data_IF_705885682842
#
_entry.id   IF_705885682842
#
_cell.length_a   1.000
_cell.length_b   1.000
_cell.length_c   1.000
_cell.angle_alpha   90.00
_cell.angle_beta   90.00
_cell.angle_gamma   90.00
#
_symmetry.space_group_name_H-M   'P 1'
#
loop_
_entity.id
_entity.type
_entity.pdbx_description
1 polymer ?
#
# COMPACT_ATOMS: atom_id res chain seq x y z
N UNK A 1 11.20 -3.48 17.89
CA UNK A 1 11.65 -4.59 16.72
C UNK A 1 13.57 -4.47 16.52
N UNK A 2 14.76 -5.04 16.88
CA UNK A 2 16.27 -4.78 16.11
C UNK A 2 16.20 -4.67 14.60
N UNK A 3 15.14 -5.83 14.31
CA UNK A 3 15.59 -6.48 12.70
C UNK A 3 13.64 -6.51 12.46
N UNK A 4 13.35 -5.60 11.34
CA UNK A 4 12.46 -6.23 10.07
C UNK A 4 12.95 -6.65 9.08
N UNK A 5 12.08 -7.65 8.42
CA UNK A 5 12.23 -8.43 7.51
C UNK A 5 11.06 -7.92 6.65
N UNK A 6 11.30 -7.76 5.29
CA UNK A 6 10.20 -7.39 4.08
C UNK A 6 10.87 -8.92 2.70
N UNK A 7 9.65 -9.38 2.62
CA UNK A 7 9.68 -10.27 1.62
C UNK A 7 8.63 -9.99 0.99
N UNK A 8 9.28 -10.07 -0.49
CA UNK A 8 8.68 -9.79 -1.88
C UNK A 8 8.48 -11.29 -2.70
N UNK A 9 7.42 -12.24 -3.32
CA UNK A 9 7.73 -13.30 -3.99
C UNK A 9 6.97 -13.54 -5.06
N UNK A 10 7.17 -13.46 -6.65
CA UNK A 10 5.99 -13.31 -7.60
C UNK A 10 5.91 -15.04 -7.92
N UNK A 11 4.30 -14.96 -8.08
CA UNK A 11 3.95 -16.30 -8.09
C UNK A 11 4.24 -16.99 -9.26
N UNK A 12 5.51 -16.90 -9.29
CA UNK A 12 5.97 -17.90 -10.73
C UNK A 12 6.15 -19.31 -11.31
N UNK A 13 5.74 -20.11 -12.02
CA UNK A 13 5.76 -21.64 -11.84
C UNK A 13 6.27 -21.90 -12.75
N UNK A 14 7.26 -23.19 -12.67
CA UNK A 14 7.97 -23.64 -13.30
C UNK A 14 7.10 -25.22 -14.27
N UNK A 15 7.34 -24.90 -15.28
CA UNK A 15 6.92 -26.30 -16.09
C UNK A 15 7.59 -27.01 -16.89
N UNK A 16 8.12 -28.53 -16.95
CA UNK A 16 8.88 -29.17 -17.18
C UNK A 16 8.20 -29.85 -18.42
N UNK A 17 8.88 -29.17 -19.91
CA UNK A 17 8.20 -29.82 -21.03
C UNK A 17 8.97 -31.33 -21.05
N UNK A 18 7.61 -31.94 -22.13
CA UNK A 18 8.17 -33.32 -22.66
C UNK A 18 9.13 -33.43 -23.44
N UNK A 19 10.38 -33.66 -23.32
CA UNK A 19 11.61 -33.18 -24.33
C UNK A 19 12.11 -32.18 -24.48
N UNK A 20 11.96 -31.06 -23.60
CA UNK A 20 12.37 -30.08 -23.62
C UNK A 20 13.00 -29.33 -22.11
N UNK A 21 13.61 -28.22 -22.01
CA UNK A 21 14.28 -28.00 -20.78
C UNK A 21 12.91 -27.21 -20.12
N UNK A 22 13.12 -27.12 -18.92
CA UNK A 22 12.03 -25.96 -17.61
C UNK A 22 12.29 -24.87 -18.43
N UNK A 23 10.58 -24.61 -18.08
CA UNK A 23 10.08 -23.09 -18.41
C UNK A 23 9.52 -22.01 -17.48
N UNK A 24 10.17 -21.00 -16.76
CA UNK A 24 9.61 -20.52 -15.68
C UNK A 24 8.75 -19.48 -16.60
N UNK A 25 7.39 -19.71 -15.92
CA UNK A 25 6.01 -18.86 -15.94
C UNK A 25 5.97 -17.37 -15.48
N UNK A 26 6.22 -16.44 -16.09
CA UNK A 26 6.92 -15.11 -14.95
C UNK A 26 4.98 -14.98 -14.90
N UNK A 27 5.12 -14.81 -13.39
CA UNK A 27 3.43 -13.87 -13.33
C UNK A 27 3.54 -13.42 -12.32
N UNK A 28 2.07 -11.96 -12.22
CA UNK A 28 2.19 -11.47 -10.87
C UNK A 28 2.88 -11.28 -9.48
N UNK A 29 3.47 -10.05 -9.15
CA UNK A 29 3.70 -10.50 -7.51
C UNK A 29 3.44 -10.57 -6.64
N UNK A 30 3.23 -11.74 -5.58
CA UNK A 30 2.52 -11.44 -4.69
C UNK A 30 2.72 -10.87 -3.65
N UNK A 31 1.71 -10.47 -2.07
CA UNK A 31 1.27 -9.61 -1.29
C UNK A 31 2.80 -9.93 -0.56
N UNK A 32 2.98 -8.44 -0.61
CA UNK A 32 4.49 -8.37 0.44
C UNK A 32 4.51 -8.88 2.03
N UNK A 33 4.74 -9.67 2.54
CA UNK A 33 5.47 -10.07 3.98
C UNK A 33 6.26 -9.70 4.74
N UNK A 34 5.64 -9.21 5.82
CA UNK A 34 7.04 -8.32 6.78
C UNK A 34 6.83 -9.48 8.20
N UNK A 35 7.90 -9.72 8.57
CA UNK A 35 8.27 -10.33 9.59
C UNK A 35 9.44 -9.64 10.76
N UNK A 36 8.90 -9.99 11.97
CA UNK A 36 9.58 -8.88 13.12
C UNK A 36 9.85 -10.06 14.37
N UNK A 37 10.66 -9.60 15.15
CA UNK A 37 10.36 -9.64 16.92
C UNK A 37 10.28 -8.57 18.03
N UNK A 38 9.28 -8.99 18.89
CA UNK A 38 9.56 -8.15 20.16
C UNK A 38 9.50 -8.94 20.71
N UNK A 39 9.95 -8.11 22.07
CA UNK A 39 9.86 -8.63 23.41
C UNK A 39 8.77 -8.14 24.53
N UNK A 40 7.94 -8.52 24.88
CA UNK A 40 6.98 -8.20 25.64
C UNK A 40 7.70 -8.14 26.99
N UNK A 41 8.11 -7.23 28.06
CA UNK A 41 8.61 -7.25 29.08
C UNK A 41 7.80 -7.83 30.62
N UNK A 42 8.02 -8.15 31.12
CA UNK A 42 7.68 -9.19 32.62
C UNK A 42 6.86 -7.86 33.45
N UNK A 43 8.38 -7.06 33.33
CA UNK A 43 8.02 -6.03 34.44
C UNK A 43 8.58 -4.52 34.09
N UNK A 44 8.41 -3.30 34.73
CA UNK A 44 8.38 -2.21 34.24
C UNK A 44 9.55 -1.63 34.57
N UNK A 45 10.58 -2.34 33.58
CA UNK A 45 11.78 -1.50 33.25
C UNK A 45 12.42 -0.50 32.96
N UNK A 46 13.15 0.61 33.28
CA UNK A 46 13.43 2.19 33.23
C UNK A 46 13.49 2.98 32.17
N UNK A 47 13.70 1.69 31.20
CA UNK A 47 14.30 1.83 29.46
C UNK A 47 12.73 2.11 28.67
N UNK A 48 11.66 1.33 29.68
CA UNK A 48 10.09 1.07 28.63
C UNK A 48 9.71 2.86 27.89
N UNK A 49 9.83 3.51 27.24
CA UNK A 49 8.48 4.48 26.97
C UNK A 49 7.48 4.19 26.70
N UNK A 50 6.34 3.81 27.39
CA UNK A 50 5.32 3.90 27.21
C UNK A 50 4.33 5.05 27.65
N UNK A 51 3.95 5.55 26.81
CA UNK A 51 2.83 6.46 26.45
C UNK A 51 1.82 6.58 27.47
N UNK A 52 0.95 5.01 27.58
CA UNK A 52 -0.46 4.57 28.21
C UNK A 52 -0.31 3.74 29.48
N UNK A 53 1.08 3.80 30.08
CA UNK A 53 1.58 3.19 31.27
C UNK A 53 1.62 1.57 30.75
N UNK A 54 2.55 0.63 32.00
CA UNK A 54 2.87 -0.22 32.01
C UNK A 54 1.69 -1.41 32.08
N UNK A 55 1.69 -2.50 30.97
CA UNK A 55 0.74 -3.58 30.69
C UNK A 55 1.63 -4.57 30.78
N UNK A 56 1.13 -5.83 31.40
CA UNK A 56 1.65 -7.25 31.65
C UNK A 56 1.80 -7.62 30.03
N UNK A 57 2.38 -8.82 29.73
CA UNK A 57 2.59 -9.65 28.21
C UNK A 57 1.22 -10.28 27.81
N UNK A 58 0.30 -10.61 29.06
CA UNK A 58 -0.95 -11.20 28.40
C UNK A 58 -1.84 -10.02 27.69
N UNK A 59 -1.83 -9.07 28.28
CA UNK A 59 -2.63 -7.88 27.61
C UNK A 59 -2.30 -7.97 25.87
N UNK A 60 -0.86 -7.62 25.77
CA UNK A 60 -0.68 -7.36 24.36
C UNK A 60 -0.75 -9.06 23.59
N UNK A 61 -1.01 -10.37 24.14
CA UNK A 61 -1.19 -12.04 23.47
C UNK A 61 -2.53 -11.26 23.44
N UNK A 62 -3.42 -11.08 24.27
CA UNK A 62 -4.86 -10.60 24.03
C UNK A 62 -5.26 -10.15 22.39
N UNK A 63 -4.54 -9.09 22.95
CA UNK A 63 -4.67 -8.11 21.53
C UNK A 63 -4.53 -8.85 20.47
N UNK A 64 -3.40 -9.58 20.08
CA UNK A 64 -2.92 -9.81 18.79
C UNK A 64 -3.89 -11.14 18.71
N UNK A 65 -4.43 -12.26 19.45
CA UNK A 65 -5.23 -13.14 19.66
C UNK A 65 -6.63 -12.58 18.78
N UNK A 66 -7.01 -11.39 19.04
CA UNK A 66 -8.22 -10.62 18.86
C UNK A 66 -8.19 -10.18 17.26
N UNK A 67 -6.97 -9.19 16.72
CA UNK A 67 -6.83 -9.19 15.71
C UNK A 67 -6.48 -10.23 14.85
N UNK A 68 -6.35 -11.67 15.15
CA UNK A 68 -6.67 -12.77 14.50
C UNK A 68 -7.62 -13.61 14.07
N UNK A 69 -8.29 -13.24 15.75
CA UNK A 69 -9.72 -14.10 15.37
C UNK A 69 -10.46 -13.06 14.62
N UNK A 70 -10.30 -11.77 14.64
CA UNK A 70 -11.61 -11.06 14.20
C UNK A 70 -10.83 -10.85 12.46
N UNK A 71 -9.70 -11.06 12.30
CA UNK A 71 -9.64 -10.98 11.08
C UNK A 71 -9.31 -9.35 10.52
N UNK A 72 -9.15 -8.80 11.29
CA UNK A 72 -9.00 -7.17 10.99
C UNK A 72 -7.89 -6.84 10.08
N UNK A 73 -7.89 -5.50 9.41
CA UNK A 73 -7.32 -5.11 8.66
C UNK A 73 -6.69 -4.09 9.55
N UNK A 74 -5.53 -3.62 8.91
CA UNK A 74 -4.94 -2.71 9.85
C UNK A 74 -3.84 -1.74 8.98
N UNK A 75 -3.10 -0.61 9.74
CA UNK A 75 -2.15 0.33 8.96
C UNK A 75 -0.94 0.13 9.70
N UNK A 76 -0.07 -0.84 9.05
CA UNK A 76 1.47 -0.56 9.65
C UNK A 76 2.42 0.07 8.95
N UNK A 77 2.85 1.28 9.91
CA UNK A 77 3.65 2.46 9.52
C UNK A 77 5.16 2.07 10.33
N UNK A 78 5.90 2.38 9.59
CA UNK A 78 7.47 2.44 9.99
C UNK A 78 7.97 3.56 9.69
N UNK A 79 8.14 4.54 10.41
CA UNK A 79 9.06 6.14 10.15
C UNK A 79 10.90 5.74 10.75
N UNK A 80 11.42 5.71 9.66
CA UNK A 80 12.87 5.75 10.14
C UNK A 80 13.47 7.05 9.40
N UNK A 81 14.06 7.68 10.47
CA UNK A 81 14.97 9.13 10.55
C UNK A 81 16.57 8.61 9.95
N UNK A 82 17.24 10.01 9.43
CA UNK A 82 19.00 9.17 9.98
C UNK A 82 19.27 9.95 11.05
N UNK A 83 20.30 9.77 11.87
CA UNK A 83 20.91 10.25 12.60
C UNK A 83 20.71 11.93 13.11
N UNK A 84 20.62 12.86 11.68
CA UNK A 84 20.68 14.04 11.89
C UNK A 84 19.24 14.16 11.99
N UNK A 85 18.17 13.37 11.99
CA UNK A 85 16.66 13.42 12.21
C UNK A 85 15.91 13.94 11.00
N UNK A 86 16.63 14.03 9.57
CA UNK A 86 16.16 14.28 8.31
C UNK A 86 15.09 12.97 7.91
N UNK A 87 13.94 12.76 7.47
CA UNK A 87 13.63 11.55 7.09
C UNK A 87 14.44 10.64 5.92
N UNK A 88 14.40 9.61 6.27
CA UNK A 88 14.45 8.10 5.44
C UNK A 88 13.60 7.85 4.98
N UNK A 89 13.13 6.96 3.98
CA UNK A 89 11.80 5.83 4.01
C UNK A 89 11.02 5.41 4.52
N UNK A 90 9.71 6.35 4.59
CA UNK A 90 8.41 5.24 5.42
C UNK A 90 8.13 4.17 4.72
N UNK A 91 7.58 3.35 5.47
CA UNK A 91 6.59 2.41 4.82
C UNK A 91 5.52 2.72 5.26
N UNK A 92 4.43 2.61 4.48
CA UNK A 92 2.85 2.64 5.41
C UNK A 92 2.13 1.92 4.37
N UNK A 93 1.43 0.89 4.97
CA UNK A 93 0.66 -0.24 3.95
C UNK A 93 -0.50 -0.89 4.99
N UNK A 94 -1.16 -1.25 4.24
CA UNK A 94 -2.77 -2.21 5.22
C UNK A 94 -2.05 -3.57 5.07
N UNK A 95 -2.26 -4.32 6.38
CA UNK A 95 -1.82 -4.99 6.62
C UNK A 95 -2.98 -6.22 7.41
N UNK A 96 -2.89 -7.55 7.23
CA UNK A 96 -3.16 -8.44 8.58
C UNK A 96 -2.07 -9.25 8.47
N UNK A 97 -2.79 -9.62 10.46
CA UNK A 97 -1.88 -10.70 10.77
C UNK A 97 -1.77 -12.10 10.54
N UNK A 98 -0.97 -12.58 9.90
CA UNK A 98 -0.89 -14.04 9.16
C UNK A 98 -0.41 -14.65 10.17
N UNK A 99 0.31 -14.51 11.50
CA UNK A 99 1.04 -16.07 12.05
C UNK A 99 1.51 -14.76 13.18
N UNK A 100 1.65 -15.22 14.23
CA UNK A 100 2.57 -14.72 15.31
C UNK A 100 2.80 -16.12 16.87
N UNK A 101 3.93 -15.90 16.77
CA UNK A 101 3.98 -17.42 17.86
C UNK A 101 5.22 -16.78 18.81
N UNK A 102 4.95 -16.95 20.34
CA UNK A 102 5.87 -16.77 21.51
C UNK A 102 6.17 -18.02 22.05
N UNK A 103 7.00 -17.93 22.96
CA UNK A 103 7.83 -18.83 23.59
C UNK A 103 7.88 -18.38 25.29
N UNK A 104 7.33 -19.02 26.34
CA UNK A 104 7.76 -18.89 28.02
C UNK A 104 9.01 -19.61 27.85
N UNK A 105 10.08 -18.72 28.06
CA UNK A 105 11.71 -19.03 28.83
C UNK A 105 12.10 -18.26 29.93
N UNK A 106 12.27 -19.72 30.37
CA UNK A 106 12.33 -19.16 32.29
C UNK A 106 13.92 -18.25 32.53
N UNK A 107 14.96 -18.41 31.22
CA UNK A 107 16.28 -18.17 30.98
C UNK A 107 16.28 -16.44 30.46
N UNK A 108 14.90 -15.58 30.15
CA UNK A 108 14.73 -14.51 29.74
C UNK A 108 14.29 -14.00 30.91
N UNK A 109 14.38 -14.01 32.25
CA UNK A 109 13.73 -13.34 33.39
C UNK A 109 12.10 -13.12 33.37
N UNK A 110 11.07 -14.14 32.59
CA UNK A 110 9.99 -14.39 32.31
C UNK A 110 9.45 -12.95 31.10
N UNK A 111 10.32 -12.62 29.93
CA UNK A 111 9.70 -11.61 29.21
C UNK A 111 9.40 -12.47 27.79
N UNK A 112 8.80 -12.53 27.45
CA UNK A 112 8.06 -13.23 26.47
C UNK A 112 8.59 -12.41 24.73
N UNK A 113 9.30 -13.30 23.98
CA UNK A 113 9.83 -13.30 22.81
C UNK A 113 8.48 -13.24 22.24
N UNK A 114 7.96 -12.45 21.23
CA UNK A 114 6.90 -12.69 19.99
C UNK A 114 7.85 -12.35 18.83
N UNK A 115 7.42 -13.72 17.54
CA UNK A 115 7.97 -13.68 16.58
C UNK A 115 6.13 -13.02 15.93
N UNK A 116 6.38 -12.44 14.97
CA UNK A 116 5.02 -11.63 14.44
C UNK A 116 5.31 -11.78 12.77
N UNK A 117 4.39 -12.05 12.03
CA UNK A 117 4.10 -12.12 10.67
C UNK A 117 3.05 -11.59 10.17
N UNK A 118 3.17 -10.47 8.93
CA UNK A 118 2.35 -9.76 8.32
C UNK A 118 2.32 -9.87 7.17
N UNK A 119 1.01 -10.12 6.53
CA UNK A 119 0.72 -10.24 5.01
C UNK A 119 -0.10 -8.67 4.57
N UNK A 120 0.56 -7.88 3.51
CA UNK A 120 0.23 -6.94 2.64
C UNK A 120 -1.24 -7.64 2.51
N UNK A 121 -2.34 -6.58 2.59
CA UNK A 121 -3.74 -6.82 2.20
C UNK A 121 -3.84 -5.73 1.35
N UNK A 122 -4.55 -6.19 0.03
CA UNK A 122 -4.84 -5.49 -1.13
C UNK A 122 -6.39 -5.60 -0.82
N UNK A 123 -7.25 -4.35 -1.47
CA UNK A 123 -8.68 -4.33 -1.17
C UNK A 123 -9.06 -5.70 -2.52
N UNK A 124 -9.95 -6.14 -2.30
CA UNK A 124 -10.29 -7.29 -3.48
C UNK A 124 -11.79 -6.24 -4.10
N UNK A 125 -11.07 -6.03 -5.33
CA UNK A 125 -11.92 -5.31 -6.73
C UNK A 125 -12.60 -6.55 -7.36
N UNK A 126 -13.13 -6.65 -7.49
CA UNK A 126 -14.22 -7.12 -8.55
C UNK A 126 -14.10 -5.55 -9.84
N UNK A 127 -13.67 -6.89 -11.06
CA UNK A 127 -13.32 -6.32 -12.42
C UNK A 127 -14.78 -6.28 -13.05
N UNK A 128 -15.93 -5.32 -12.93
CA UNK A 128 -16.89 -5.02 -13.90
C UNK A 128 -16.62 -5.14 -15.08
N UNK A 129 -17.58 -5.93 -16.09
CA UNK A 129 -17.51 -6.34 -17.23
C UNK A 129 -18.61 -5.61 -17.85
N UNK A 130 -18.34 -4.70 -18.82
CA UNK A 130 -19.33 -4.03 -19.16
C UNK A 130 -19.65 -4.54 -20.53
N UNK A 131 -20.73 -5.32 -20.70
CA UNK A 131 -20.95 -5.26 -22.09
C UNK A 131 -21.77 -4.55 -22.90
N UNK A 132 -20.85 -3.59 -24.36
CA UNK A 132 -21.38 -3.07 -24.97
C UNK A 132 -21.67 -3.45 -25.97
N UNK A 133 -22.72 -3.93 -26.38
CA UNK A 133 -23.48 -4.46 -27.73
C UNK A 133 -23.21 -5.00 -28.34
N UNK A 134 -24.05 -6.61 -27.84
CA UNK A 134 -23.94 -7.68 -28.53
C UNK A 134 -22.66 -8.22 -28.59
N UNK A 135 -21.97 -8.07 -28.72
CA UNK A 135 -20.15 -8.49 -29.22
C UNK A 135 -19.54 -8.04 -27.90
N UNK A 136 -19.19 -9.15 -27.89
CA UNK A 136 -17.70 -9.40 -26.76
C UNK A 136 -16.46 -9.04 -27.23
N UNK A 137 -16.22 -8.05 -26.69
CA UNK A 137 -14.91 -7.08 -27.91
C UNK A 137 -14.14 -6.58 -26.13
N UNK A 138 -13.49 -7.66 -26.08
CA UNK A 138 -12.47 -7.37 -25.30
C UNK A 138 -12.34 -7.27 -23.56
N UNK A 139 -11.47 -7.80 -23.01
CA UNK A 139 -11.44 -7.48 -21.53
C UNK A 139 -11.07 -6.11 -21.26
N UNK A 140 -11.60 -5.56 -20.97
CA UNK A 140 -11.50 -3.89 -20.27
C UNK A 140 -10.93 -3.83 -18.94
N UNK A 141 -9.72 -4.51 -18.89
CA UNK A 141 -8.98 -4.02 -17.57
C UNK A 141 -8.94 -2.91 -17.33
N UNK A 142 -10.05 -2.58 -16.12
CA UNK A 142 -9.85 -0.73 -15.81
C UNK A 142 -8.71 -1.04 -15.33
N UNK A 143 -7.66 0.04 -15.77
CA UNK A 143 -6.58 0.20 -14.87
C UNK A 143 -6.62 0.54 -13.23
N UNK A 144 -5.97 -0.41 -12.68
CA UNK A 144 -5.64 0.22 -10.84
C UNK A 144 -5.93 1.73 -10.73
N UNK A 145 -7.33 2.28 -10.46
CA UNK A 145 -6.98 3.21 -9.89
C UNK A 145 -6.22 3.53 -9.26
N UNK A 146 -4.49 4.03 -9.45
CA UNK A 146 -3.56 4.36 -8.58
C UNK A 146 -4.11 5.54 -8.12
N UNK A 147 -3.92 6.00 -6.81
CA UNK A 147 -4.49 6.92 -6.18
C UNK A 147 -3.43 7.93 -6.68
N UNK A 148 -3.12 8.04 -7.89
CA UNK A 148 -2.45 9.87 -7.71
C UNK A 148 -3.15 10.21 -7.07
N UNK A 149 -2.20 11.06 -5.90
CA UNK A 149 -2.92 12.47 -4.93
C UNK A 149 -2.64 13.16 -6.84
N UNK A 150 -4.18 13.78 -6.90
CA UNK A 150 -4.07 14.18 -8.54
C UNK A 150 -4.13 15.90 -8.01
N UNK A 151 -3.15 16.30 -8.74
CA UNK A 151 -2.82 17.53 -8.07
C UNK A 151 -3.86 18.65 -8.60
N UNK A 152 -4.65 19.15 -7.59
CA UNK A 152 -5.85 20.11 -7.57
C UNK A 152 -5.50 21.39 -8.44
N UNK A 153 -4.55 21.70 -8.62
CA UNK A 153 -3.36 22.87 -9.23
C UNK A 153 -2.71 22.88 -10.34
N UNK A 154 -2.54 22.69 -11.82
CA UNK A 154 -1.53 23.02 -12.64
C UNK A 154 -1.20 23.58 -13.29
N UNK A 155 0.22 23.99 -13.64
CA UNK A 155 0.77 24.92 -13.93
C UNK A 155 1.21 24.27 -15.40
N UNK A 156 0.74 25.34 -16.33
CA UNK A 156 0.60 24.72 -17.60
C UNK A 156 1.69 25.63 -18.29
N UNK A 157 2.43 24.48 -19.57
CA UNK A 157 3.79 24.87 -19.44
C UNK A 157 3.53 25.35 -21.55
N UNK A 158 4.63 25.60 -22.16
CA UNK A 158 5.01 26.02 -23.33
C UNK A 158 4.29 24.43 -23.97
N UNK A 159 3.57 25.03 -25.23
CA UNK A 159 3.28 23.53 -25.89
C UNK A 159 2.33 22.70 -25.36
N UNK A 160 1.72 22.97 -24.19
CA UNK A 160 0.84 21.85 -23.68
C UNK A 160 -0.80 22.51 -23.86
N UNK A 161 -1.28 21.37 -24.20
CA UNK A 161 -2.67 21.22 -24.01
C UNK A 161 -3.70 20.76 -23.54
N UNK A 162 -5.17 21.14 -23.01
CA UNK A 162 -5.86 20.79 -22.03
C UNK A 162 -6.31 19.51 -21.99
N UNK A 163 -5.76 19.04 -23.46
CA UNK A 163 -5.93 17.36 -23.40
C UNK A 163 -4.89 16.51 -22.69
N UNK A 164 -4.17 16.99 -22.85
CA UNK A 164 -2.43 16.34 -22.39
C UNK A 164 -2.99 16.38 -21.02
N UNK A 165 -3.02 17.81 -20.35
CA UNK A 165 -3.60 18.10 -18.95
C UNK A 165 -4.48 16.86 -18.10
N UNK A 166 -5.35 16.83 -19.10
CA UNK A 166 -6.75 16.17 -18.30
C UNK A 166 -6.34 14.59 -18.02
N UNK A 167 -5.40 14.13 -19.47
CA UNK A 167 -4.53 13.00 -19.63
C UNK A 167 -3.63 12.27 -18.66
N UNK A 168 -2.94 13.19 -18.10
CA UNK A 168 -1.63 13.27 -17.33
C UNK A 168 -2.23 13.38 -15.51
N UNK A 169 -2.92 14.04 -15.46
CA UNK A 169 -3.37 14.65 -14.25
C UNK A 169 -4.94 13.80 -13.90
N UNK A 170 -5.61 13.92 -15.04
CA UNK A 170 -6.93 13.78 -14.01
C UNK A 170 -7.69 12.08 -14.51
N UNK A 171 -6.65 11.41 -14.93
CA UNK A 171 -6.68 9.92 -15.95
C UNK A 171 -7.14 9.58 -16.67
N UNK A 172 -8.22 10.07 -17.27
CA UNK A 172 -8.72 10.40 -18.70
C UNK A 172 -9.74 11.25 -18.86
N UNK A 173 -10.08 11.83 -20.42
CA UNK A 173 -10.78 12.56 -20.71
C UNK A 173 -12.12 12.86 -20.48
N UNK A 174 -12.68 12.23 -19.65
CA UNK A 174 -14.27 12.14 -19.27
C UNK A 174 -14.29 13.10 -18.07
N UNK A 175 -13.28 13.93 -17.52
CA UNK A 175 -13.50 15.23 -16.56
C UNK A 175 -12.97 16.44 -17.49
N UNK A 176 -12.68 16.33 -18.71
CA UNK A 176 -12.08 17.59 -19.42
C UNK A 176 -12.91 18.41 -19.38
N UNK A 177 -14.81 18.23 -19.40
CA UNK A 177 -15.54 19.37 -19.50
C UNK A 177 -15.57 20.21 -18.33
N UNK A 178 -15.78 19.00 -17.16
CA UNK A 178 -15.79 19.24 -15.39
C UNK A 178 -14.46 20.57 -15.07
N UNK A 179 -13.39 20.06 -15.80
CA UNK A 179 -11.77 21.03 -15.81
C UNK A 179 -11.95 22.72 -16.42
N UNK A 180 -12.57 21.98 -17.86
CA UNK A 180 -13.02 23.77 -18.36
C UNK A 180 -14.06 24.47 -18.07
N UNK A 181 -15.19 23.79 -16.80
CA UNK A 181 -16.06 24.78 -16.21
C UNK A 181 -15.72 25.36 -14.71
N UNK A 182 -14.21 24.77 -14.50
CA UNK A 182 -14.04 24.98 -13.31
C UNK A 182 -12.90 25.86 -13.88
N UNK A 183 -12.56 26.52 -14.96
CA UNK A 183 -11.18 27.82 -14.92
C UNK A 183 -12.07 28.58 -15.59
N UNK A 184 -13.64 28.23 -16.35
CA UNK A 184 -14.08 29.12 -16.93
C UNK A 184 -13.68 28.81 -18.42
N UNK A 185 -13.19 27.98 -19.40
CA UNK A 185 -12.52 27.87 -20.47
C UNK A 185 -13.77 28.05 -21.49
N UNK A 186 -14.13 28.77 -22.50
CA UNK A 186 -15.28 28.35 -23.54
C UNK A 186 -14.94 27.27 -24.30
N UNK A 187 -13.51 27.37 -24.84
CA UNK A 187 -12.37 26.50 -25.94
C UNK A 187 -11.76 25.72 -25.31
N UNK A 188 -10.92 24.60 -25.96
CA UNK A 188 -10.50 23.92 -25.22
C UNK A 188 -8.45 24.39 -25.50
N UNK A 189 -8.90 25.97 -26.18
CA UNK A 189 -7.76 26.62 -26.52
C UNK A 189 -7.48 27.90 -25.60
N UNK A 190 -8.17 28.02 -24.75
CA UNK A 190 -8.25 29.32 -24.11
C UNK A 190 -7.49 29.55 -23.14
N UNK A 191 -6.95 28.37 -22.99
CA UNK A 191 -5.68 28.42 -21.44
C UNK A 191 -3.98 29.14 -22.30
N UNK A 192 -3.55 30.08 -21.30
CA UNK A 192 -2.03 30.18 -21.68
C UNK A 192 -0.79 29.91 -21.20
N UNK A 193 0.08 29.64 -21.77
CA UNK A 193 1.54 28.59 -21.05
C UNK A 193 1.42 29.97 -19.59
N UNK A 194 2.04 28.79 -18.39
CA UNK A 194 2.07 29.58 -16.91
C UNK A 194 1.00 29.80 -16.49
N UNK A 195 -0.16 29.43 -17.05
CA UNK A 195 -1.64 29.73 -16.42
C UNK A 195 -1.78 28.49 -14.92
N UNK A 196 -2.47 28.92 -14.00
CA UNK A 196 -2.93 28.25 -13.20
C UNK A 196 -4.07 27.17 -13.39
N UNK A 197 -4.20 26.09 -13.72
CA UNK A 197 -5.36 24.80 -14.30
C UNK A 197 -6.26 24.27 -13.01
N UNK A 198 -6.96 24.46 -12.61
CA UNK A 198 -7.07 23.92 -11.55
C UNK A 198 -8.26 22.39 -12.10
N UNK A 199 -7.76 21.18 -11.49
CA UNK A 199 -8.19 20.08 -12.09
C UNK A 199 -9.37 19.43 -11.17
N UNK A 200 -9.63 20.23 -10.05
CA UNK A 200 -10.92 19.11 -9.31
C UNK A 200 -11.42 20.60 -8.25
N UNK A 201 -12.41 20.81 -7.69
CA UNK A 201 -12.91 21.64 -6.54
C UNK A 201 -11.86 21.08 -5.38
#
# INVERSE_FOLDING_TARGET
>A
PDKITYSMKNRNETVSLINASEVNLLKSEGLKEISFKIVLPAFKYPYLNTLQGFNKPGYYLDKLQRLKRDRKVFQFIVSRRYPNRKGYFNTNMKVTLEEFTYSDDTDEFMDIPVEIKLKEYRDPRATALTILDDKISGFITKPRAVTAILDRIVTTEAGETLWNICRQHTGGLEKMAEVMKLNAFDKITDFIPGQKVRLKE
#
